data_IF_271292835882
#
_entry.id   IF_271292835882
#
_cell.length_a   1.000
_cell.length_b   1.000
_cell.length_c   1.000
_cell.angle_alpha   90.00
_cell.angle_beta   90.00
_cell.angle_gamma   90.00
#
_symmetry.space_group_name_H-M   'P 1'
#
loop_
_entity.id
_entity.type
_entity.pdbx_description
1 polymer ?
#
# COMPACT_ATOMS: atom_id res chain seq x y z
N UNK A 1 -24.24 -13.37 -35.66
CA UNK A 1 -22.83 -12.59 -36.08
C UNK A 1 -23.31 -10.80 -34.83
N UNK A 2 -24.32 -10.03 -35.32
CA UNK A 2 -24.55 -9.16 -34.53
C UNK A 2 -24.95 -9.15 -33.07
N UNK A 3 -25.53 -10.33 -32.49
CA UNK A 3 -25.78 -10.19 -31.26
C UNK A 3 -24.42 -10.73 -30.42
N UNK A 4 -23.07 -11.38 -31.23
CA UNK A 4 -21.93 -11.51 -30.18
C UNK A 4 -21.31 -10.48 -30.06
N UNK A 5 -21.28 -9.51 -31.16
CA UNK A 5 -20.60 -8.11 -30.78
C UNK A 5 -21.45 -7.85 -29.50
N UNK A 6 -22.51 -7.06 -29.75
CA UNK A 6 -23.29 -6.44 -28.67
C UNK A 6 -23.19 -6.98 -27.25
N UNK A 7 -23.00 -8.22 -27.07
CA UNK A 7 -22.82 -8.94 -25.86
C UNK A 7 -21.11 -8.94 -24.98
N UNK A 8 -20.12 -8.89 -26.53
CA UNK A 8 -18.91 -8.31 -25.70
C UNK A 8 -18.70 -7.19 -25.92
N UNK A 9 -19.30 -5.85 -25.83
CA UNK A 9 -19.25 -4.94 -25.80
C UNK A 9 -19.77 -4.62 -24.51
N UNK A 10 -21.11 -5.53 -24.29
CA UNK A 10 -21.47 -5.18 -22.53
C UNK A 10 -20.82 -5.67 -21.30
N UNK A 11 -19.71 -6.74 -21.62
CA UNK A 11 -19.11 -7.23 -21.23
C UNK A 11 -17.97 -6.83 -20.48
N UNK A 12 -17.24 -5.83 -21.87
CA UNK A 12 -16.67 -4.87 -21.05
C UNK A 12 -16.41 -3.88 -20.67
N UNK A 13 -17.82 -3.45 -21.24
CA UNK A 13 -18.82 -2.00 -19.84
C UNK A 13 -18.89 -2.37 -18.77
N UNK A 14 -19.37 -4.06 -18.05
CA UNK A 14 -19.26 -4.11 -17.03
C UNK A 14 -17.86 -5.09 -16.43
N UNK A 15 -16.77 -5.45 -17.05
CA UNK A 15 -15.34 -5.42 -16.91
C UNK A 15 -15.04 -4.01 -15.91
N UNK A 16 -15.09 -2.84 -16.78
CA UNK A 16 -14.48 -1.34 -16.47
C UNK A 16 -15.74 -1.35 -15.47
N UNK A 17 -17.05 -1.26 -15.34
CA UNK A 17 -17.51 -0.70 -13.85
C UNK A 17 -17.37 -1.39 -12.77
N UNK A 18 -17.00 -2.87 -12.79
CA UNK A 18 -16.48 -3.89 -11.32
C UNK A 18 -15.17 -3.30 -11.02
N UNK A 19 -14.24 -2.67 -12.48
CA UNK A 19 -12.77 -2.43 -11.94
C UNK A 19 -13.18 -0.84 -10.69
N UNK A 20 -14.16 0.08 -11.43
CA UNK A 20 -14.35 1.19 -10.56
C UNK A 20 -14.84 0.83 -9.19
N UNK A 21 -16.06 -0.05 -9.22
CA UNK A 21 -16.38 -0.61 -8.10
C UNK A 21 -15.29 -1.06 -7.06
N UNK A 22 -14.18 -1.30 -7.55
CA UNK A 22 -13.30 -2.10 -6.28
C UNK A 22 -12.29 -1.09 -6.28
N UNK A 23 -12.19 -0.29 -7.25
CA UNK A 23 -11.20 1.09 -6.85
C UNK A 23 -12.08 2.26 -6.13
N UNK A 24 -13.52 2.18 -5.60
CA UNK A 24 -13.94 2.82 -4.45
C UNK A 24 -14.15 2.93 -3.33
N UNK A 25 -13.44 1.22 -3.43
CA UNK A 25 -13.40 1.00 -1.42
C UNK A 25 -12.25 1.53 -1.06
N UNK A 26 -11.34 2.34 -1.45
CA UNK A 26 -10.51 2.73 -0.53
C UNK A 26 -10.19 3.93 -1.17
N UNK A 27 -11.33 4.57 -1.49
CA UNK A 27 -11.48 6.01 -1.85
C UNK A 27 -11.99 7.10 -0.60
N UNK A 28 -12.42 6.06 0.36
CA UNK A 28 -12.35 7.05 1.83
C UNK A 28 -11.31 7.22 2.37
N UNK A 29 -10.36 6.43 2.52
CA UNK A 29 -9.09 6.92 3.11
C UNK A 29 -8.39 7.80 2.45
N UNK A 30 -8.41 7.30 1.36
CA UNK A 30 -7.76 8.10 0.09
C UNK A 30 -7.96 9.80 0.43
N UNK A 31 -9.46 10.25 0.76
CA UNK A 31 -10.19 11.56 0.81
C UNK A 31 -9.65 11.84 1.77
N UNK A 32 -9.30 11.10 2.96
CA UNK A 32 -8.75 11.91 4.43
C UNK A 32 -7.64 11.96 4.18
N UNK A 33 -7.12 11.83 3.87
CA UNK A 33 -5.41 11.88 3.73
C UNK A 33 -5.20 12.96 2.56
N UNK A 34 -6.13 12.73 1.40
CA UNK A 34 -5.87 14.66 0.74
C UNK A 34 -6.67 15.58 1.35
N UNK A 35 -7.72 15.49 1.75
CA UNK A 35 -8.36 17.14 2.90
C UNK A 35 -7.17 17.66 3.87
N UNK A 36 -6.52 16.17 5.05
CA UNK A 36 -5.50 16.51 5.26
C UNK A 36 -4.83 17.03 4.65
N UNK A 37 -4.19 16.56 3.94
CA UNK A 37 -2.75 17.61 2.71
C UNK A 37 -3.21 19.15 2.66
N UNK A 38 -4.22 19.20 1.91
CA UNK A 38 -5.15 20.87 1.19
C UNK A 38 -5.19 21.29 2.85
N UNK A 39 -5.33 20.97 4.13
CA UNK A 39 -5.92 21.87 5.03
C UNK A 39 -4.86 21.73 6.51
N UNK A 40 -3.75 21.25 6.11
CA UNK A 40 -2.64 20.60 6.67
C UNK A 40 -2.57 21.68 7.81
N UNK A 41 -1.82 22.91 7.60
CA UNK A 41 -1.91 24.51 7.96
C UNK A 41 -2.70 24.65 9.85
N UNK A 42 -4.32 24.53 9.01
CA UNK A 42 -4.98 24.74 9.89
C UNK A 42 -5.00 23.77 10.54
N UNK A 43 -5.18 22.49 10.51
CA UNK A 43 -5.35 21.39 11.15
C UNK A 43 -4.42 21.72 12.56
N UNK A 44 -3.00 21.72 11.76
CA UNK A 44 -1.81 22.18 12.67
C UNK A 44 -2.13 22.80 14.00
N UNK A 45 -2.56 23.97 13.35
CA UNK A 45 -2.56 25.24 14.77
C UNK A 45 -4.17 25.08 15.46
N UNK A 46 -4.96 24.53 14.75
CA UNK A 46 -6.46 24.73 15.51
C UNK A 46 -6.94 23.01 15.97
N UNK A 47 -6.59 22.05 14.97
CA UNK A 47 -7.29 20.82 15.53
C UNK A 47 -6.21 19.84 16.30
N UNK A 48 -4.90 20.43 15.86
CA UNK A 48 -3.61 19.21 16.60
C UNK A 48 -3.78 19.62 18.15
N UNK A 49 -4.01 18.71 19.25
CA UNK A 49 -3.91 18.26 20.14
C UNK A 49 -2.44 18.50 20.92
N UNK A 50 -1.44 18.28 20.19
CA UNK A 50 -0.23 18.38 20.40
C UNK A 50 0.53 19.60 20.06
N UNK A 51 -0.42 20.83 19.30
CA UNK A 51 0.00 22.53 18.86
C UNK A 51 0.77 23.12 19.90
N UNK A 52 0.81 23.24 21.08
CA UNK A 52 1.70 23.37 22.06
C UNK A 52 2.87 22.74 22.63
N UNK A 53 3.29 21.75 22.09
CA UNK A 53 4.56 20.97 21.99
C UNK A 53 5.18 20.68 20.71
N UNK A 54 5.76 21.47 20.59
CA UNK A 54 6.61 22.16 19.25
C UNK A 54 7.49 20.99 18.99
N UNK A 55 8.37 20.46 20.15
CA UNK A 55 9.44 19.36 20.15
C UNK A 55 9.05 17.82 19.51
N UNK A 56 7.87 18.08 19.50
CA UNK A 56 7.07 16.84 18.58
C UNK A 56 6.76 16.87 17.61
N UNK A 57 6.98 17.91 16.81
CA UNK A 57 6.90 17.92 15.32
C UNK A 57 5.73 17.55 14.63
N UNK A 58 4.10 17.36 15.21
CA UNK A 58 3.51 16.23 14.76
C UNK A 58 2.26 16.77 13.64
N UNK A 59 2.70 18.28 13.97
CA UNK A 59 2.11 19.27 11.85
C UNK A 59 0.72 18.47 12.29
N UNK A 60 -0.06 18.31 13.46
CA UNK A 60 -1.42 17.66 12.37
C UNK A 60 -1.46 16.09 12.47
N UNK A 61 -0.54 15.61 12.63
CA UNK A 61 -0.32 13.85 12.35
C UNK A 61 -1.39 13.43 13.32
N UNK A 62 -1.70 13.50 14.67
CA UNK A 62 -2.87 13.20 15.53
C UNK A 62 -3.60 13.30 14.90
N UNK A 63 -4.45 14.21 14.62
CA UNK A 63 -5.94 14.58 13.97
C UNK A 63 -5.68 13.33 12.97
N UNK A 64 -4.69 13.69 11.82
CA UNK A 64 -4.78 12.31 10.43
C UNK A 64 -5.10 10.61 11.16
N UNK A 65 -4.21 10.69 12.44
CA UNK A 65 -3.93 8.86 12.90
C UNK A 65 -5.60 9.04 13.45
N UNK A 66 -6.11 9.91 13.84
CA UNK A 66 -7.33 9.30 14.36
C UNK A 66 -8.42 9.40 13.73
N UNK A 67 -8.75 10.11 12.97
CA UNK A 67 -9.28 9.96 11.15
C UNK A 67 -9.37 9.10 10.59
N UNK A 68 -8.42 8.12 10.67
CA UNK A 68 -7.69 7.06 9.64
C UNK A 68 -8.52 5.88 10.67
N UNK A 69 -7.85 5.83 12.16
CA UNK A 69 -8.25 4.41 13.33
C UNK A 69 -10.07 4.70 12.93
N UNK A 70 -10.77 6.52 13.29
CA UNK A 70 -12.46 6.02 13.15
C UNK A 70 -12.77 5.70 11.92
N UNK A 71 -12.12 5.50 10.74
CA UNK A 71 -12.32 4.82 9.32
C UNK A 71 -12.18 3.72 9.06
N UNK A 72 -11.14 3.11 10.01
CA UNK A 72 -11.07 1.25 10.14
C UNK A 72 -11.77 1.05 11.17
N UNK A 73 -12.37 1.07 12.44
CA UNK A 73 -13.47 0.91 13.07
C UNK A 73 -14.22 0.91 12.71
N UNK A 74 -15.27 1.69 12.19
CA UNK A 74 -16.75 1.68 11.49
C UNK A 74 -16.82 0.93 9.87
N UNK A 75 -15.30 0.28 9.18
CA UNK A 75 -15.16 -0.46 8.20
C UNK A 75 -15.59 -2.07 9.30
N UNK A 76 -14.89 -2.25 10.54
CA UNK A 76 -14.72 -3.72 11.68
C UNK A 76 -16.58 -3.50 11.95
N UNK A 77 -16.85 -2.27 12.33
CA UNK A 77 -18.52 -2.65 12.59
C UNK A 77 -18.96 -3.30 11.98
N UNK A 78 -19.25 -2.71 10.85
CA UNK A 78 -19.95 -3.65 9.08
C UNK A 78 -19.55 -4.80 9.12
N UNK A 79 -18.41 -5.60 9.74
CA UNK A 79 -18.01 -6.66 9.19
C UNK A 79 -18.46 -7.53 10.22
N UNK A 80 -19.09 -8.73 10.14
CA UNK A 80 -19.59 -9.77 11.00
C UNK A 80 -18.12 -10.30 12.15
N UNK A 81 -17.60 -10.62 13.08
CA UNK A 81 -16.63 -10.78 13.67
C UNK A 81 -15.75 -12.68 12.91
N UNK A 82 -17.14 -13.27 12.77
CA UNK A 82 -16.38 -14.42 11.61
C UNK A 82 -15.77 -14.46 10.07
N UNK A 83 -15.71 -13.10 9.88
CA UNK A 83 -15.21 -13.02 8.41
C UNK A 83 -13.99 -11.76 8.71
N UNK A 84 -13.73 -11.85 9.96
CA UNK A 84 -12.38 -10.34 10.39
C UNK A 84 -11.50 -10.97 9.80
N UNK A 85 -11.01 -11.90 9.00
CA UNK A 85 -9.91 -12.47 8.20
C UNK A 85 -9.32 -11.18 7.59
N UNK A 86 -8.38 -10.03 8.34
CA UNK A 86 -7.93 -8.93 7.51
C UNK A 86 -7.76 -9.54 6.16
N UNK A 87 -8.51 -8.60 5.23
CA UNK A 87 -8.52 -8.35 3.86
C UNK A 87 -7.44 -7.57 3.27
N UNK A 88 -5.98 -8.21 3.84
CA UNK A 88 -4.97 -7.44 3.16
C UNK A 88 -5.09 -8.00 1.93
N UNK A 89 -5.35 -6.51 0.88
CA UNK A 89 -5.48 -6.66 -0.21
C UNK A 89 -3.73 -7.06 -0.87
N UNK A 90 -3.07 -8.34 -0.92
CA UNK A 90 -2.24 -8.74 -1.32
C UNK A 90 -2.27 -9.16 -2.57
N UNK A 91 -1.92 -7.33 -3.28
CA UNK A 91 -1.55 -7.90 -4.48
C UNK A 91 -0.05 -8.39 -4.73
N UNK A 92 0.28 -9.49 -4.41
CA UNK A 92 1.52 -10.30 -4.90
C UNK A 92 0.71 -10.57 -6.17
N UNK A 93 0.75 -10.13 -7.06
CA UNK A 93 0.77 -10.34 -8.78
C UNK A 93 2.21 -10.66 -9.16
N UNK A 94 2.30 -12.28 -8.41
CA UNK A 94 3.74 -13.22 -9.24
C UNK A 94 3.76 -13.29 -10.69
N UNK A 95 3.24 -12.41 -11.19
CA UNK A 95 3.09 -11.90 -12.65
C UNK A 95 4.74 -11.89 -12.44
N UNK A 96 5.97 -12.40 -12.55
CA UNK A 96 7.16 -12.63 -12.54
C UNK A 96 7.60 -11.52 -13.97
N UNK A 97 7.57 -10.33 -13.88
CA UNK A 97 7.89 -9.07 -14.40
C UNK A 97 9.00 -9.13 -15.41
N UNK A 98 9.19 -10.17 -16.04
CA UNK A 98 10.19 -10.59 -17.04
C UNK A 98 11.03 -9.52 -18.00
N UNK A 99 11.94 -8.79 -16.59
CA UNK A 99 12.51 -7.82 -17.46
C UNK A 99 13.46 -8.52 -17.61
N UNK A 100 13.25 -8.37 -19.29
CA UNK A 100 14.82 -8.42 -20.01
C UNK A 100 16.03 -7.57 -19.54
N UNK A 101 16.95 -8.46 -18.87
CA UNK A 101 18.11 -7.58 -18.57
C UNK A 101 18.61 -6.93 -20.27
N UNK A 102 18.33 -6.28 -20.37
CA UNK A 102 18.77 -5.35 -21.80
C UNK A 102 20.38 -5.22 -21.24
N UNK A 103 20.91 -6.15 -21.81
CA UNK A 103 22.03 -5.80 -21.61
C UNK A 103 22.60 -4.41 -21.48
N UNK A 104 23.03 -3.97 -20.46
CA UNK A 104 23.60 -2.45 -20.31
C UNK A 104 24.89 -2.83 -20.46
N UNK A 105 25.67 -2.81 -21.61
CA UNK A 105 27.13 -3.28 -21.92
C UNK A 105 27.81 -2.32 -21.96
N UNK A 106 28.14 -2.22 -20.49
CA UNK A 106 29.44 -1.28 -20.01
C UNK A 106 30.54 -1.98 -19.81
N UNK A 107 31.44 -2.50 -20.69
CA UNK A 107 32.94 -2.62 -20.27
C UNK A 107 33.58 -1.45 -19.39
N UNK A 108 34.01 -1.96 -18.37
CA UNK A 108 34.89 -1.58 -17.94
C UNK A 108 35.34 -2.31 -16.78
N UNK A 109 36.42 -2.88 -16.86
CA UNK A 109 37.60 -3.49 -15.85
C UNK A 109 37.76 -2.51 -15.42
N UNK A 110 37.44 -3.06 -13.60
CA UNK A 110 38.94 -2.69 -12.52
C UNK A 110 38.58 -3.74 -11.33
N UNK A 111 39.16 -5.18 -11.36
CA UNK A 111 39.87 -5.67 -10.36
C UNK A 111 39.17 -5.28 -8.93
N UNK A 112 38.62 -6.22 -8.07
CA UNK A 112 37.92 -6.33 -7.07
C UNK A 112 38.33 -7.93 -6.81
N UNK A 113 38.79 -8.69 -6.05
CA UNK A 113 38.12 -10.13 -5.65
C UNK A 113 37.05 -9.42 -4.60
N UNK A 114 35.83 -9.98 -5.05
CA UNK A 114 34.72 -10.05 -4.73
C UNK A 114 33.80 -11.16 -5.23
N UNK A 115 33.81 -12.32 -4.69
CA UNK A 115 33.16 -13.50 -5.25
C UNK A 115 31.78 -12.94 -4.56
N UNK A 116 30.72 -12.59 -5.23
CA UNK A 116 29.49 -11.91 -5.38
C UNK A 116 28.66 -13.49 -4.93
N UNK A 117 28.76 -14.01 -3.92
CA UNK A 117 27.57 -14.84 -3.12
C UNK A 117 26.38 -14.62 -3.81
N UNK A 118 25.48 -15.17 -4.78
CA UNK A 118 24.15 -15.08 -5.28
C UNK A 118 23.53 -16.00 -4.39
N UNK A 119 23.02 -15.45 -2.96
CA UNK A 119 22.42 -16.88 -2.60
C UNK A 119 20.65 -16.77 -3.67
N UNK A 120 20.35 -17.50 -4.30
CA UNK A 120 19.67 -18.40 -5.40
C UNK A 120 18.65 -19.32 -3.81
N UNK A 121 18.43 -18.22 -2.93
CA UNK A 121 18.02 -19.52 -1.85
C UNK A 121 17.00 -18.71 -0.99
N UNK A 122 15.71 -18.80 -0.48
CA UNK A 122 15.02 -18.03 0.38
C UNK A 122 15.58 -18.65 2.13
N UNK A 123 16.78 -17.96 1.99
CA UNK A 123 17.17 -18.04 3.71
C UNK A 123 16.24 -17.44 4.78
N UNK A 124 15.45 -18.71 4.95
CA UNK A 124 13.99 -18.86 5.96
C UNK A 124 15.19 -19.24 7.46
N UNK A 125 16.03 -17.80 7.68
CA UNK A 125 16.52 -18.50 9.12
C UNK A 125 15.86 -17.66 10.32
N UNK A 126 15.28 -18.56 10.89
CA UNK A 126 14.53 -18.58 12.14
C UNK A 126 15.75 -17.87 13.37
N UNK A 127 14.99 -16.36 13.37
CA UNK A 127 15.41 -15.19 14.33
C UNK A 127 15.72 -15.66 16.32
N UNK A 128 16.96 -15.91 16.10
CA UNK A 128 16.83 -16.31 17.90
C UNK A 128 17.48 -15.36 18.52
N UNK A 129 17.33 -14.99 19.20
CA UNK A 129 17.98 -13.70 20.08
C UNK A 129 19.10 -14.51 21.24
N UNK A 130 20.45 -13.28 21.25
CA UNK A 130 21.53 -13.95 22.33
C UNK A 130 20.73 -14.28 23.59
N UNK A 131 21.56 -15.26 24.28
CA UNK A 131 21.44 -15.79 25.97
C UNK A 131 22.13 -15.28 26.11
N UNK A 132 21.79 -13.95 27.35
CA UNK A 132 22.45 -13.67 27.71
C UNK A 132 23.29 -14.47 28.99
N UNK A 133 24.40 -14.85 29.36
CA UNK A 133 25.22 -15.43 30.65
C UNK A 133 25.26 -14.63 31.89
#
# INVERSE_FOLDING_TARGET
>A
MWLHLKVNSLKKIISILLIFLVLLQPMSKLWIVMSFKINQDFIAKVLCINRDKPKLACAGKCHLTQKLKEAEENEQDQIPPSVQEKTEVFLCNAQRLMVNRLLIDTHHEADSDYVDFVPTGVISDVFHPPQLS
#
